data_IF_593265613042
#
_entry.id   IF_593265613042
#
_cell.length_a   1.000
_cell.length_b   1.000
_cell.length_c   1.000
_cell.angle_alpha   90.00
_cell.angle_beta   90.00
_cell.angle_gamma   90.00
#
_symmetry.space_group_name_H-M   'P 1'
#
loop_
_entity.id
_entity.type
_entity.pdbx_description
1 polymer ?
#
# COMPACT_ATOMS: atom_id res chain seq x y z
N UNK A 1 -27.36 -64.43 -31.48
CA UNK A 1 -28.54 -65.05 -31.40
C UNK A 1 -28.62 -65.80 -29.57
N UNK A 2 -29.83 -65.25 -28.78
CA UNK A 2 -30.35 -64.36 -28.88
C UNK A 2 -30.72 -63.92 -27.79
N UNK A 3 -32.16 -62.62 -28.05
CA UNK A 3 -33.56 -62.61 -27.44
C UNK A 3 -33.08 -62.14 -25.58
N UNK A 4 -34.24 -61.67 -24.83
CA UNK A 4 -35.82 -61.27 -25.53
C UNK A 4 -35.76 -60.00 -23.64
N UNK A 5 -36.43 -58.88 -23.96
CA UNK A 5 -37.74 -58.46 -23.78
C UNK A 5 -38.91 -58.39 -22.81
N UNK A 6 -39.07 -56.82 -22.68
CA UNK A 6 -40.54 -56.82 -22.18
C UNK A 6 -40.70 -56.01 -20.62
N UNK A 7 -41.27 -54.78 -20.39
CA UNK A 7 -42.47 -54.46 -20.23
C UNK A 7 -42.54 -53.47 -19.57
N UNK A 8 -42.91 -52.17 -20.76
CA UNK A 8 -44.51 -51.44 -20.64
C UNK A 8 -44.99 -51.38 -19.31
N UNK A 9 -45.39 -49.98 -18.51
CA UNK A 9 -46.72 -49.37 -18.99
C UNK A 9 -46.74 -48.29 -17.97
N UNK A 10 -47.07 -47.21 -18.53
CA UNK A 10 -48.01 -45.93 -18.87
C UNK A 10 -48.81 -45.79 -17.50
N UNK A 11 -48.83 -44.46 -17.34
CA UNK A 11 -50.13 -43.58 -17.87
C UNK A 11 -49.78 -42.14 -16.99
N UNK A 12 -49.58 -40.98 -17.04
CA UNK A 12 -50.97 -39.64 -17.38
C UNK A 12 -51.05 -39.00 -17.12
N UNK A 13 -51.08 -38.08 -18.27
CA UNK A 13 -51.61 -36.42 -17.69
C UNK A 13 -51.56 -35.82 -16.49
N UNK A 14 -51.38 -34.47 -16.52
CA UNK A 14 -52.29 -33.28 -16.60
C UNK A 14 -51.26 -32.14 -16.66
N UNK A 15 -51.69 -31.33 -17.92
CA UNK A 15 -51.81 -29.59 -17.93
C UNK A 15 -52.10 -29.12 -16.75
N UNK A 16 -51.04 -28.05 -16.88
CA UNK A 16 -51.22 -26.75 -16.19
C UNK A 16 -50.17 -25.86 -16.69
N UNK A 17 -51.56 -25.06 -17.39
CA UNK A 17 -51.03 -23.56 -17.80
C UNK A 17 -50.78 -22.36 -16.86
N UNK A 18 -49.42 -21.55 -16.35
CA UNK A 18 -49.30 -21.11 -15.29
C UNK A 18 -48.21 -19.80 -15.88
N UNK A 19 -48.27 -18.45 -16.31
CA UNK A 19 -48.07 -17.09 -16.40
C UNK A 19 -46.49 -17.41 -15.95
N UNK A 20 -45.45 -16.97 -17.20
CA UNK A 20 -44.10 -16.69 -16.57
C UNK A 20 -44.16 -14.92 -16.05
N UNK A 21 -43.83 -15.05 -15.03
CA UNK A 21 -43.15 -13.43 -14.24
C UNK A 21 -42.08 -13.03 -15.37
N UNK A 22 -41.70 -11.65 -16.18
CA UNK A 22 -40.57 -11.19 -16.15
C UNK A 22 -39.56 -10.74 -15.30
N UNK A 23 -38.05 -11.77 -15.66
CA UNK A 23 -37.04 -11.45 -14.88
C UNK A 23 -36.55 -10.30 -15.50
N UNK A 24 -36.77 -9.21 -15.01
CA UNK A 24 -36.07 -8.06 -15.19
C UNK A 24 -34.00 -8.36 -13.92
N UNK A 25 -33.27 -8.82 -14.99
CA UNK A 25 -32.22 -9.22 -14.09
C UNK A 25 -31.50 -7.81 -13.74
N UNK A 26 -31.95 -6.89 -13.00
CA UNK A 26 -31.09 -5.75 -12.20
C UNK A 26 -29.17 -6.98 -12.10
N UNK A 27 -27.97 -6.71 -12.67
CA UNK A 27 -27.13 -7.24 -12.32
C UNK A 27 -26.49 -6.27 -10.98
N UNK A 28 -27.04 -6.28 -9.74
CA UNK A 28 -26.41 -5.48 -8.90
C UNK A 28 -24.79 -6.76 -8.59
N UNK A 29 -23.86 -5.95 -9.11
CA UNK A 29 -22.43 -6.32 -9.12
C UNK A 29 -22.32 -6.24 -7.53
N UNK A 30 -22.16 -7.40 -6.72
CA UNK A 30 -22.15 -7.78 -5.35
C UNK A 30 -20.78 -6.77 -5.52
N UNK A 31 -20.26 -5.56 -4.80
CA UNK A 31 -19.05 -4.92 -3.57
C UNK A 31 -19.12 -6.06 -2.83
N UNK A 32 -17.90 -6.74 -3.30
CA UNK A 32 -16.99 -7.30 -1.88
C UNK A 32 -16.58 -6.52 -1.47
N UNK A 33 -17.26 -6.44 0.25
CA UNK A 33 -17.07 -5.30 1.30
C UNK A 33 -15.44 -5.75 1.53
N UNK A 34 -14.14 -4.83 1.35
CA UNK A 34 -12.49 -4.84 1.28
C UNK A 34 -12.76 -4.97 3.29
N UNK A 35 -11.57 -5.61 2.86
CA UNK A 35 -11.05 -5.91 5.11
C UNK A 35 -10.85 -4.54 5.55
N UNK A 36 -11.67 -4.55 6.66
CA UNK A 36 -11.53 -3.18 7.63
C UNK A 36 -10.21 -2.96 8.13
N UNK A 37 -9.34 -4.52 7.77
CA UNK A 37 -8.14 -4.21 8.37
C UNK A 37 -6.83 -2.81 7.21
N UNK A 38 -7.33 -2.49 6.40
CA UNK A 38 -6.72 -1.67 5.45
C UNK A 38 -6.82 -0.79 5.39
N UNK A 39 -7.60 -0.13 6.05
CA UNK A 39 -7.93 1.43 5.95
C UNK A 39 -7.79 2.06 7.49
N UNK A 40 -7.25 2.93 7.61
CA UNK A 40 -6.42 3.77 8.47
C UNK A 40 -7.91 4.32 9.23
N UNK A 41 -7.82 4.64 10.31
CA UNK A 41 -8.96 5.04 11.32
C UNK A 41 -8.22 6.39 11.47
N UNK A 42 -8.90 7.95 10.96
CA UNK A 42 -8.59 9.15 11.02
C UNK A 42 -7.32 9.84 12.35
N UNK A 43 -7.67 8.70 13.33
CA UNK A 43 -6.62 9.52 14.54
C UNK A 43 -5.34 8.97 13.99
N UNK A 44 -5.34 7.63 13.56
CA UNK A 44 -3.67 7.17 12.71
C UNK A 44 -3.23 7.71 11.69
N UNK A 45 -3.96 8.03 10.80
CA UNK A 45 -3.66 8.83 9.45
C UNK A 45 -2.98 10.44 10.57
N UNK A 46 -3.97 11.02 11.53
CA UNK A 46 -3.61 12.07 12.09
C UNK A 46 -2.12 12.20 12.84
N UNK A 47 -1.67 10.92 13.04
CA UNK A 47 -0.35 10.47 13.96
C UNK A 47 0.89 10.41 13.47
N UNK A 48 0.76 9.96 12.04
CA UNK A 48 1.05 9.33 11.21
C UNK A 48 2.29 9.67 10.50
N UNK A 49 2.29 11.35 10.30
CA UNK A 49 3.47 12.16 9.85
C UNK A 49 4.23 11.91 10.90
N UNK A 50 3.88 12.25 12.76
CA UNK A 50 5.08 12.09 13.57
C UNK A 50 5.63 11.19 13.68
N UNK A 51 5.66 9.61 13.38
CA UNK A 51 6.01 8.84 13.24
C UNK A 51 7.15 8.38 11.95
N UNK A 52 6.23 8.94 10.68
CA UNK A 52 7.06 8.44 9.52
C UNK A 52 7.55 9.48 8.62
N UNK A 53 7.36 10.76 8.58
CA UNK A 53 7.65 11.71 7.99
C UNK A 53 9.20 12.12 8.19
N UNK A 54 9.72 11.60 9.13
CA UNK A 54 11.48 12.27 8.69
C UNK A 54 11.91 10.94 8.11
N UNK A 55 11.10 9.50 7.80
CA UNK A 55 12.16 8.81 7.36
C UNK A 55 11.40 8.57 5.98
N UNK A 56 10.38 8.94 5.87
CA UNK A 56 9.63 9.02 4.08
C UNK A 56 10.82 9.87 3.53
N UNK A 57 10.46 11.18 4.29
CA UNK A 57 11.17 12.26 3.21
C UNK A 57 12.65 12.15 3.13
N UNK A 58 13.44 11.62 4.18
CA UNK A 58 14.40 10.96 3.39
C UNK A 58 14.70 9.81 2.13
N UNK A 59 13.73 9.34 1.87
CA UNK A 59 14.05 7.99 1.02
C UNK A 59 13.18 8.75 -0.13
N UNK A 60 12.34 9.46 -0.06
CA UNK A 60 11.45 9.79 -1.34
C UNK A 60 12.53 10.28 -2.44
N UNK A 61 13.32 10.98 -2.27
CA UNK A 61 13.96 11.51 -3.22
C UNK A 61 14.67 10.31 -3.91
N UNK A 62 14.85 9.44 -3.64
CA UNK A 62 15.46 8.07 -4.14
C UNK A 62 14.27 7.50 -4.77
N UNK A 63 13.31 7.72 -4.58
CA UNK A 63 12.10 6.87 -5.61
C UNK A 63 11.48 8.29 -6.73
N UNK A 64 11.65 9.57 -6.58
CA UNK A 64 11.72 10.14 -7.16
C UNK A 64 12.86 10.67 -8.67
N UNK A 65 13.88 10.23 -8.20
CA UNK A 65 14.68 9.31 -8.84
C UNK A 65 14.98 8.51 -9.96
N UNK A 66 14.28 7.27 -9.14
CA UNK A 66 14.25 6.11 -9.91
C UNK A 66 13.03 6.14 -10.98
N UNK A 67 11.80 7.32 -10.99
CA UNK A 67 10.78 7.38 -11.77
C UNK A 67 11.21 8.10 -12.91
N UNK A 68 12.71 8.83 -12.69
CA UNK A 68 13.15 9.80 -13.48
C UNK A 68 11.71 11.12 -13.74
N UNK A 69 11.37 11.87 -12.50
CA UNK A 69 10.77 12.79 -12.59
C UNK A 69 11.35 14.14 -12.74
N UNK A 70 10.81 14.85 -14.02
CA UNK A 70 11.31 16.04 -14.15
C UNK A 70 10.32 17.14 -14.69
N UNK A 71 10.46 18.35 -14.77
CA UNK A 71 9.63 19.48 -14.55
C UNK A 71 8.79 19.60 -15.75
N UNK A 72 7.41 19.68 -15.76
CA UNK A 72 6.34 19.75 -16.61
C UNK A 72 5.92 18.39 -16.59
N UNK A 73 6.00 17.47 -16.16
CA UNK A 73 5.54 16.06 -16.19
C UNK A 73 3.92 16.00 -15.29
N UNK A 74 3.11 15.05 -15.69
CA UNK A 74 2.00 14.57 -15.01
C UNK A 74 2.35 13.55 -14.28
N UNK A 75 2.59 13.66 -12.82
CA UNK A 75 3.01 12.00 -11.96
C UNK A 75 1.60 11.77 -11.36
N UNK A 76 1.24 10.79 -11.18
CA UNK A 76 -0.06 10.05 -10.50
C UNK A 76 1.05 9.46 -9.27
N UNK A 77 0.84 9.65 -7.69
CA UNK A 77 1.07 9.44 -6.46
C UNK A 77 0.07 8.03 -5.97
N UNK A 78 0.31 6.91 -6.49
CA UNK A 78 -0.50 5.78 -5.48
C UNK A 78 0.16 5.28 -4.40
N UNK A 79 -1.46 4.99 -3.38
CA UNK A 79 -0.98 5.00 -2.07
C UNK A 79 -0.19 6.20 -1.35
N UNK A 80 -0.51 6.79 -1.90
CA UNK A 80 0.49 8.31 -1.33
C UNK A 80 0.31 8.67 0.08
N UNK A 81 -0.69 8.06 0.73
CA UNK A 81 -0.76 8.07 2.05
C UNK A 81 -1.26 10.05 2.44
N UNK A 82 -0.29 10.40 3.84
CA UNK A 82 -0.31 11.79 3.67
C UNK A 82 -0.06 12.79 2.77
N UNK A 83 0.07 12.01 1.88
CA UNK A 83 1.12 13.21 0.42
C UNK A 83 2.13 13.69 0.41
N UNK A 84 3.24 13.38 0.94
CA UNK A 84 4.97 13.51 1.40
C UNK A 84 5.40 13.21 0.08
N UNK A 85 5.43 12.37 -0.80
CA UNK A 85 6.01 11.92 -1.80
C UNK A 85 5.29 12.84 -3.42
N UNK A 86 4.14 12.69 -3.23
CA UNK A 86 3.37 13.98 -4.19
C UNK A 86 4.10 15.24 -3.59
N UNK A 87 3.61 15.67 -2.31
CA UNK A 87 4.80 17.18 -2.36
C UNK A 87 5.65 17.39 -2.49
N UNK A 88 6.74 16.35 -2.67
CA UNK A 88 7.99 16.08 -3.10
C UNK A 88 8.07 16.25 -5.03
N UNK A 89 7.47 15.79 -5.08
CA UNK A 89 7.15 15.29 -6.56
C UNK A 89 6.53 16.72 -7.50
N UNK A 90 5.55 17.68 -6.64
CA UNK A 90 4.53 19.08 -7.11
C UNK A 90 6.24 20.01 -6.88
N UNK A 91 7.19 19.96 -6.09
CA UNK A 91 8.82 20.66 -6.66
C UNK A 91 9.36 19.97 -7.84
N UNK A 92 9.31 19.45 -8.16
CA UNK A 92 10.58 19.00 -9.35
C UNK A 92 9.65 19.75 -10.72
N UNK A 93 8.37 18.98 -10.02
CA UNK A 93 7.33 18.87 -11.67
C UNK A 93 7.09 20.37 -11.97
N UNK A 94 6.88 21.52 -10.87
CA UNK A 94 6.93 22.87 -11.56
C UNK A 94 5.52 23.24 -11.82
N UNK A 95 5.23 24.49 -11.67
CA UNK A 95 4.15 25.31 -12.04
C UNK A 95 3.13 24.56 -13.67
N UNK A 96 4.25 24.03 -14.37
CA UNK A 96 3.61 23.17 -15.81
C UNK A 96 3.51 21.94 -15.68
N UNK A 97 3.69 21.54 -14.22
CA UNK A 97 3.33 20.14 -14.11
C UNK A 97 2.26 19.61 -13.71
N UNK A 98 1.95 18.36 -13.14
CA UNK A 98 0.48 17.93 -12.24
C UNK A 98 0.46 16.48 -11.59
N UNK A 99 0.81 16.69 -10.39
CA UNK A 99 0.93 15.61 -9.35
C UNK A 99 -1.14 15.08 -8.90
N UNK A 100 -1.15 14.16 -9.46
CA UNK A 100 -2.27 13.51 -8.71
C UNK A 100 -1.99 12.64 -7.99
N UNK A 101 -2.58 12.31 -6.69
CA UNK A 101 -2.00 11.84 -5.76
C UNK A 101 -3.33 11.09 -5.26
N UNK A 102 -3.10 10.00 -5.14
CA UNK A 102 -4.93 8.66 -4.72
C UNK A 102 -4.33 7.76 -3.79
N UNK A 103 -5.27 7.54 -2.73
CA UNK A 103 -4.58 6.34 -1.69
C UNK A 103 -6.84 5.83 -1.55
N UNK A 104 -6.52 4.61 -1.34
CA UNK A 104 -7.56 3.51 -1.13
C UNK A 104 -8.05 4.11 0.00
N UNK A 105 -7.61 4.58 1.26
CA UNK A 105 -8.09 5.25 2.11
C UNK A 105 -8.91 6.83 2.31
N UNK A 106 -9.82 6.70 2.49
CA UNK A 106 -10.22 8.54 2.44
C UNK A 106 -9.51 8.84 3.71
N UNK A 107 -9.61 8.68 4.86
CA UNK A 107 -8.98 9.33 6.05
C UNK A 107 -7.66 9.75 5.48
N UNK A 108 -6.74 8.75 4.57
CA UNK A 108 -5.56 9.20 3.48
C UNK A 108 -5.20 10.27 2.86
N UNK A 109 -6.50 9.76 2.23
CA UNK A 109 -6.66 10.91 0.86
C UNK A 109 -7.35 12.69 1.84
N UNK A 110 -8.50 12.82 2.95
CA UNK A 110 -7.90 13.89 3.49
C UNK A 110 -6.77 14.74 4.32
N UNK A 111 -5.93 13.58 4.72
CA UNK A 111 -4.80 14.38 4.99
C UNK A 111 -4.06 14.93 3.96
N UNK A 112 -3.96 13.96 2.94
CA UNK A 112 -3.38 14.67 1.33
C UNK A 112 -3.55 15.39 1.02
N UNK A 113 -4.96 16.02 0.84
CA UNK A 113 -6.16 16.81 0.39
C UNK A 113 -5.20 18.63 1.12
N UNK A 114 -5.68 18.01 3.01
CA UNK A 114 -5.34 19.45 3.51
C UNK A 114 -3.26 19.28 3.59
N UNK A 115 -2.53 19.14 3.13
CA UNK A 115 -0.60 19.00 2.32
C UNK A 115 -1.13 20.01 1.31
N UNK A 116 -1.67 19.68 0.19
CA UNK A 116 -1.68 19.25 -0.91
C UNK A 116 -2.55 20.96 -1.26
N UNK A 117 -2.92 21.38 -0.18
CA UNK A 117 -4.24 22.33 -0.28
C UNK A 117 -3.61 24.06 -1.15
N UNK A 118 -2.66 24.44 -0.82
CA UNK A 118 -2.34 25.18 -1.48
C UNK A 118 -1.60 24.98 -3.26
N UNK A 119 -1.61 23.77 -3.42
CA UNK A 119 -0.98 23.53 -4.93
C UNK A 119 -2.05 23.82 -5.99
N UNK A 120 -1.95 24.42 -6.53
CA UNK A 120 -3.17 24.95 -8.05
C UNK A 120 -2.82 23.55 -9.06
N UNK A 121 -1.86 22.61 -8.94
CA UNK A 121 -1.36 22.20 -10.19
C UNK A 121 -1.48 20.36 -9.01
N UNK A 122 -2.17 20.40 -8.14
CA UNK A 122 -2.15 19.17 -7.63
C UNK A 122 -3.64 18.67 -7.67
N UNK A 123 -3.96 17.33 -7.93
CA UNK A 123 -5.20 16.36 -7.67
C UNK A 123 -5.50 15.72 -6.40
N UNK A 124 -6.38 15.19 -5.76
CA UNK A 124 -6.28 14.05 -4.89
C UNK A 124 -7.68 13.56 -5.03
N UNK A 125 -7.43 12.32 -5.08
CA UNK A 125 -8.43 11.41 -5.58
C UNK A 125 -8.40 9.74 -4.33
N UNK A 126 -9.89 9.37 -4.21
CA UNK A 126 -9.70 7.73 -3.76
C UNK A 126 -10.13 6.88 -4.67
N UNK A 127 -8.90 6.05 -4.81
CA UNK A 127 -8.67 4.94 -5.35
C UNK A 127 -8.04 3.61 -4.97
N UNK A 128 -8.49 2.73 -6.09
CA UNK A 128 -7.78 1.29 -5.21
C UNK A 128 -6.62 1.38 -6.82
N UNK A 129 -5.48 1.27 -6.05
CA UNK A 129 -4.78 1.10 -7.34
C UNK A 129 -4.38 -0.37 -8.30
N UNK A 130 -5.27 -1.24 -7.87
CA UNK A 130 -5.83 -2.36 -8.63
C UNK A 130 -6.74 -2.28 -9.47
N UNK A 131 -7.41 -1.10 -9.48
CA UNK A 131 -8.31 -0.92 -10.49
C UNK A 131 -8.67 0.81 -10.42
N UNK A 132 -7.45 1.37 -11.54
CA UNK A 132 -7.36 2.50 -11.22
C UNK A 132 -9.10 3.35 -12.28
N UNK A 133 -9.13 4.44 -11.96
CA UNK A 133 -10.54 5.30 -12.87
C UNK A 133 -10.23 5.82 -14.12
N UNK A 134 -8.42 5.85 -13.99
CA UNK A 134 -8.06 7.08 -14.90
C UNK A 134 -7.67 6.21 -16.29
N UNK A 135 -8.07 6.78 -17.81
CA UNK A 135 -7.57 6.32 -18.79
C UNK A 135 -5.89 5.72 -19.04
N UNK A 136 -5.75 5.15 -20.09
CA UNK A 136 -5.38 4.75 -20.34
C UNK A 136 -4.06 5.77 -20.93
N UNK A 137 -2.85 5.70 -20.46
CA UNK A 137 -1.80 6.47 -21.38
C UNK A 137 -1.72 7.83 -20.33
N UNK A 138 -2.62 8.33 -19.57
CA UNK A 138 -2.35 9.33 -19.00
C UNK A 138 -1.79 10.21 -18.14
N UNK A 139 -0.24 9.38 -17.81
CA UNK A 139 0.70 10.03 -16.79
C UNK A 139 1.92 9.66 -17.49
N UNK A 140 3.01 10.75 -17.04
CA UNK A 140 4.24 10.43 -17.74
C UNK A 140 5.27 10.03 -16.70
N UNK A 141 4.74 9.77 -15.69
CA UNK A 141 5.41 8.84 -14.06
C UNK A 141 4.30 8.29 -13.16
N UNK A 142 4.25 7.17 -12.78
CA UNK A 142 3.46 6.46 -11.67
C UNK A 142 4.45 6.44 -10.52
N UNK A 143 4.14 7.12 -9.71
CA UNK A 143 5.10 6.31 -8.00
C UNK A 143 4.25 5.83 -7.19
N UNK A 144 4.82 4.88 -6.08
CA UNK A 144 4.24 4.34 -5.09
C UNK A 144 5.04 4.11 -3.76
N UNK A 145 4.75 4.96 -2.97
CA UNK A 145 5.77 5.09 -1.86
C UNK A 145 5.81 4.00 -0.61
N UNK A 146 5.73 2.78 -0.57
CA UNK A 146 5.74 1.63 0.30
C UNK A 146 4.08 1.53 0.65
N UNK A 147 3.25 1.55 -0.83
CA UNK A 147 2.14 0.83 -0.75
C UNK A 147 1.99 -0.12 -1.42
N UNK A 148 2.82 -0.74 -2.46
CA UNK A 148 2.17 -1.85 -3.23
C UNK A 148 2.46 -2.92 -2.49
N UNK A 149 3.45 -3.12 -1.45
CA UNK A 149 3.17 -4.45 -0.31
C UNK A 149 1.57 -4.86 0.51
N UNK A 150 0.84 -3.33 0.35
CA UNK A 150 -0.31 -3.98 0.86
C UNK A 150 -1.54 -4.13 -0.02
N UNK A 151 -0.87 -4.13 -1.23
CA UNK A 151 -1.77 -4.72 -2.17
C UNK A 151 -2.58 -5.95 -2.20
N UNK A 152 -3.64 -6.59 -2.24
CA UNK A 152 -3.95 -8.04 -2.24
C UNK A 152 -3.68 -8.42 -3.30
N UNK A 153 -3.37 -7.78 -4.69
CA UNK A 153 -2.70 -8.66 -5.98
C UNK A 153 -1.71 -7.25 -6.55
N UNK A 154 -0.49 -7.40 -5.95
CA UNK A 154 0.31 -6.33 -6.50
C UNK A 154 0.73 -6.53 -8.15
N UNK A 155 0.63 -7.75 -8.30
CA UNK A 155 0.53 -7.63 -9.88
C UNK A 155 -0.03 -6.95 -10.41
N UNK A 156 -1.35 -7.29 -10.11
CA UNK A 156 -2.51 -6.50 -11.17
C UNK A 156 -2.28 -4.64 -10.80
N UNK A 157 -2.12 -4.46 -9.31
CA UNK A 157 -1.38 -3.18 -9.23
C UNK A 157 -0.22 -2.57 -10.06
N UNK A 158 0.73 -3.25 -10.41
CA UNK A 158 1.92 -2.71 -11.46
C UNK A 158 1.01 -2.83 -12.74
N UNK A 159 0.55 -3.60 -13.12
CA UNK A 159 -0.42 -3.89 -14.50
C UNK A 159 -1.72 -2.19 -14.99
N UNK A 160 -1.84 -2.02 -13.77
CA UNK A 160 -2.79 -0.96 -13.95
C UNK A 160 -1.25 0.52 -13.98
N UNK A 161 -0.69 0.23 -13.17
CA UNK A 161 0.74 1.19 -13.13
C UNK A 161 0.83 1.06 -15.11
N UNK A 162 1.61 0.70 -15.93
CA UNK A 162 1.56 0.27 -16.89
C UNK A 162 0.63 0.88 -17.69
N UNK A 163 -0.82 0.64 -17.50
CA UNK A 163 -1.62 0.70 -18.18
C UNK A 163 -2.02 2.07 -18.47
N UNK A 164 -1.91 3.00 -17.00
CA UNK A 164 -1.61 4.78 -16.67
C UNK A 164 -1.21 5.22 -17.43
N UNK A 165 0.48 4.76 -17.49
CA UNK A 165 1.50 5.65 -18.10
C UNK A 165 1.43 5.39 -19.82
N UNK A 166 1.85 6.41 -20.41
CA UNK A 166 2.50 6.81 -21.60
C UNK A 166 3.41 6.12 -22.37
N UNK A 167 3.52 5.44 -23.47
CA UNK A 167 4.61 4.93 -24.33
C UNK A 167 6.09 5.77 -23.59
N UNK A 168 6.94 4.94 -22.66
CA UNK A 168 8.31 5.04 -23.03
C UNK A 168 8.75 6.27 -21.08
N UNK A 169 7.24 6.21 -20.63
CA UNK A 169 7.64 6.65 -19.27
C UNK A 169 7.35 5.54 -18.49
N UNK A 170 7.92 6.15 -17.39
CA UNK A 170 8.29 4.97 -15.94
C UNK A 170 7.47 5.02 -14.45
N UNK A 171 7.27 3.71 -14.29
CA UNK A 171 7.20 3.50 -12.58
C UNK A 171 8.17 3.77 -11.62
N UNK A 172 7.76 3.99 -10.59
CA UNK A 172 9.12 3.37 -9.37
C UNK A 172 7.65 3.46 -8.19
N UNK A 173 8.65 2.36 -7.56
CA UNK A 173 8.22 1.66 -6.20
C UNK A 173 9.03 1.89 -5.15
N UNK A 174 8.80 2.19 -4.28
CA UNK A 174 9.53 1.63 -2.90
C UNK A 174 8.96 1.02 -1.76
N UNK A 175 9.83 -0.20 -1.24
CA UNK A 175 9.73 -1.18 -0.58
C UNK A 175 10.21 -1.48 0.98
N UNK A 176 9.70 -2.21 1.56
CA UNK A 176 10.60 -2.60 2.96
C UNK A 176 11.49 -4.05 2.03
N UNK A 177 12.92 -4.17 2.57
CA UNK A 177 13.59 -5.15 2.59
C UNK A 177 13.49 -6.86 3.37
N UNK A 178 14.01 -6.09 4.22
CA UNK A 178 14.06 -6.74 5.90
C UNK A 178 13.62 -6.56 7.32
N UNK A 179 13.12 -7.40 8.08
CA UNK A 179 12.65 -7.20 9.36
C UNK A 179 13.43 -6.23 10.07
N UNK A 180 14.51 -6.87 9.91
CA UNK A 180 15.52 -6.36 10.91
C UNK A 180 16.29 -4.69 10.54
N UNK A 181 15.95 -4.76 8.95
CA UNK A 181 16.35 -3.09 8.58
C UNK A 181 15.08 -2.43 8.00
N UNK A 182 13.79 -2.58 9.46
CA UNK A 182 12.99 -1.64 8.87
C UNK A 182 12.52 -1.13 10.63
N UNK A 183 11.89 0.52 10.17
CA UNK A 183 11.54 1.18 11.00
C UNK A 183 11.00 0.87 12.39
N UNK A 184 9.88 0.17 12.18
CA UNK A 184 8.62 0.19 13.01
C UNK A 184 8.54 -1.75 13.88
N UNK A 185 9.81 -2.53 12.44
CA UNK A 185 9.32 -4.01 12.84
C UNK A 185 9.27 -4.37 14.36
N UNK A 186 10.15 -3.94 14.60
CA UNK A 186 10.78 -4.70 16.23
C UNK A 186 9.45 -3.99 17.06
N UNK A 187 8.60 -2.97 16.92
CA UNK A 187 6.99 -3.10 17.38
C UNK A 187 5.81 -3.92 16.79
N UNK A 188 5.89 -4.36 15.76
CA UNK A 188 5.38 -4.93 14.87
C UNK A 188 5.38 -6.36 15.73
N UNK A 189 6.71 -7.17 15.69
CA UNK A 189 6.58 -7.95 16.24
C UNK A 189 6.33 -8.57 17.50
N UNK A 190 7.35 -7.62 18.35
CA UNK A 190 6.58 -7.18 19.86
C UNK A 190 5.03 -7.33 19.90
N UNK A 191 4.06 -6.47 19.30
CA UNK A 191 2.85 -7.05 19.84
C UNK A 191 2.24 -7.92 18.89
N UNK A 192 2.43 -8.67 18.04
CA UNK A 192 2.13 -9.58 17.27
C UNK A 192 1.80 -10.99 18.34
N UNK A 193 3.00 -10.97 19.41
CA UNK A 193 3.26 -11.88 20.20
C UNK A 193 1.65 -12.00 21.06
N UNK A 194 1.08 -10.66 21.17
CA UNK A 194 0.08 -10.78 22.11
C UNK A 194 -1.36 -10.35 21.24
N UNK A 195 -1.62 -10.45 19.41
CA UNK A 195 -2.09 -10.30 18.71
C UNK A 195 -1.71 -10.84 17.68
N UNK A 196 -1.78 -12.32 17.51
CA UNK A 196 -1.36 -13.26 16.65
C UNK A 196 -1.81 -13.00 14.99
N UNK A 197 -3.03 -12.82 15.05
CA UNK A 197 -3.37 -12.11 13.79
C UNK A 197 -2.76 -11.23 12.85
N UNK A 198 -1.73 -10.40 13.39
CA UNK A 198 -1.23 -9.29 13.22
C UNK A 198 0.32 -9.68 12.30
N UNK A 199 0.59 -10.81 12.95
CA UNK A 199 2.11 -11.72 12.61
C UNK A 199 1.56 -12.00 11.29
N UNK A 200 0.54 -12.04 10.54
CA UNK A 200 0.55 -12.74 9.20
C UNK A 200 0.53 -11.16 8.66
N UNK A 201 -0.17 -10.27 9.08
CA UNK A 201 0.00 -8.64 7.98
C UNK A 201 1.45 -7.94 8.40
N UNK A 202 1.93 -8.47 9.58
CA UNK A 202 3.28 -7.87 9.38
C UNK A 202 4.48 -8.35 8.29
N UNK A 203 4.22 -9.50 8.09
CA UNK A 203 5.28 -10.79 7.27
C UNK A 203 4.51 -9.76 5.65
N UNK A 204 3.31 -9.76 6.11
CA UNK A 204 2.99 -8.89 4.38
C UNK A 204 3.94 -7.63 3.72
N UNK A 205 4.34 -7.19 4.52
CA UNK A 205 5.06 -5.73 4.70
C UNK A 205 6.63 -6.09 3.87
N UNK A 206 7.28 -7.18 4.23
CA UNK A 206 8.36 -7.49 3.54
C UNK A 206 8.28 -8.75 2.07
N UNK A 207 6.94 -9.05 2.06
CA UNK A 207 6.84 -9.97 1.12
C UNK A 207 7.25 -9.48 -0.20
N UNK A 208 7.84 -8.26 -0.94
CA UNK A 208 8.15 -7.83 -1.82
C UNK A 208 9.87 -7.58 -1.76
N UNK A 209 10.11 -7.85 -0.81
CA UNK A 209 11.77 -7.27 0.06
C UNK A 209 12.39 -8.16 -0.88
N UNK A 210 12.69 -8.82 -1.34
CA UNK A 210 13.34 -9.87 -2.44
C UNK A 210 13.44 -9.39 -3.82
N UNK A 211 14.95 -9.26 -3.78
CA UNK A 211 15.62 -8.34 -5.56
C UNK A 211 14.76 -8.81 -6.98
N UNK A 212 14.81 -9.97 -7.21
CA UNK A 212 14.56 -11.17 -8.13
C UNK A 212 13.39 -10.89 -7.95
N UNK A 213 12.62 -11.38 -6.71
CA UNK A 213 10.95 -11.12 -6.36
C UNK A 213 10.73 -9.76 -7.08
N UNK A 214 10.78 -8.67 -7.23
CA UNK A 214 10.92 -7.60 -7.15
C UNK A 214 10.62 -7.13 -8.39
N UNK A 215 11.71 -7.97 -9.05
CA UNK A 215 12.28 -7.52 -10.54
C UNK A 215 11.20 -8.02 -11.21
N UNK A 216 11.10 -9.77 -10.91
CA UNK A 216 10.00 -10.34 -11.70
C UNK A 216 8.64 -9.84 -11.85
N UNK A 217 7.91 -9.19 -10.59
CA UNK A 217 7.13 -8.70 -10.88
C UNK A 217 6.96 -7.09 -11.90
N UNK A 218 8.15 -6.73 -11.81
CA UNK A 218 8.10 -5.10 -12.76
C UNK A 218 8.27 -5.80 -14.43
N UNK A 219 8.54 -7.25 -14.70
CA UNK A 219 8.91 -7.81 -15.75
C UNK A 219 7.53 -8.60 -16.14
N UNK A 220 7.23 -9.49 -15.78
CA UNK A 220 5.39 -9.69 -15.45
C UNK A 220 4.48 -9.07 -15.82
N UNK A 221 4.87 -7.65 -15.25
CA UNK A 221 3.55 -6.43 -15.65
C UNK A 221 4.23 -5.86 -17.00
N UNK A 222 4.98 -6.37 -17.73
CA UNK A 222 5.45 -6.03 -19.66
C UNK A 222 5.99 -4.72 -18.91
N UNK A 223 7.17 -4.26 -18.09
CA UNK A 223 8.31 -3.11 -17.96
C UNK A 223 9.36 -3.54 -18.70
N UNK A 224 9.94 -3.06 -18.94
CA UNK A 224 11.76 -3.11 -19.96
C UNK A 224 12.02 -1.98 -18.97
N UNK A 225 13.48 -2.56 -18.65
CA UNK A 225 14.36 -1.41 -17.89
C UNK A 225 14.45 -1.41 -16.98
N UNK A 226 14.09 -2.42 -16.19
CA UNK A 226 13.84 -2.64 -14.93
C UNK A 226 15.42 -2.67 -13.79
N UNK A 227 15.39 -1.35 -13.25
CA UNK A 227 16.57 -1.04 -12.41
C UNK A 227 15.84 -1.25 -11.30
N UNK A 228 16.84 -2.07 -10.18
CA UNK A 228 16.69 -2.44 -8.40
C UNK A 228 17.76 -1.71 -8.04
N UNK A 229 17.16 -0.78 -7.10
CA UNK A 229 18.43 -0.05 -6.54
C UNK A 229 17.63 -0.37 -4.86
N UNK A 230 19.13 -0.29 -3.78
CA UNK A 230 18.73 -0.04 -2.12
C UNK A 230 19.59 0.49 -1.68
N UNK A 231 19.03 1.64 -0.89
CA UNK A 231 19.16 2.70 0.20
C UNK A 231 19.36 2.52 1.12
N UNK A 232 20.40 2.71 2.46
CA UNK A 232 20.32 2.60 3.27
C UNK A 232 20.85 3.32 4.26
N UNK A 233 19.77 3.80 5.74
CA UNK A 233 20.09 5.11 6.11
C UNK A 233 20.21 4.56 7.50
N UNK A 234 20.90 5.43 8.33
CA UNK A 234 20.99 5.11 9.97
C UNK A 234 20.12 6.49 10.47
N UNK A 235 19.11 6.75 11.25
CA UNK A 235 18.77 7.34 11.95
C UNK A 235 18.84 7.49 13.26
N UNK A 236 19.80 8.95 13.43
CA UNK A 236 19.87 8.87 14.90
C UNK A 236 18.47 9.75 15.70
N UNK A 237 18.38 9.04 16.55
CA UNK A 237 16.95 9.38 17.67
C UNK A 237 17.31 10.10 18.98
N UNK A 238 17.32 11.46 19.86
CA UNK A 238 17.33 11.32 21.17
C UNK A 238 17.32 10.90 22.10
N UNK A 239 16.23 9.57 21.92
CA UNK A 239 16.13 8.48 23.19
C UNK A 239 14.53 7.53 22.14
N UNK A 240 14.89 6.83 23.45
CA UNK A 240 13.98 5.59 22.86
C UNK A 240 12.63 6.45 22.91
N UNK A 241 12.30 7.20 24.10
CA UNK A 241 10.78 7.97 23.85
C UNK A 241 10.54 8.49 22.96
N UNK A 242 11.78 9.10 22.02
CA UNK A 242 11.19 9.91 20.72
C UNK A 242 11.37 9.35 20.08
N UNK A 243 11.57 7.55 19.65
CA UNK A 243 11.03 6.62 19.23
C UNK A 243 9.78 6.22 19.23
N UNK A 244 9.79 5.75 20.61
CA UNK A 244 8.19 4.68 20.88
C UNK A 244 7.17 5.66 21.50
N UNK A 245 6.95 6.91 21.67
CA UNK A 245 5.88 7.58 21.54
C UNK A 245 5.00 7.92 20.93
N UNK A 246 5.32 8.03 19.39
CA UNK A 246 4.41 8.40 18.51
C UNK A 246 3.62 7.09 18.74
N UNK A 247 3.84 5.74 18.11
CA UNK A 247 3.22 4.25 18.35
C UNK A 247 1.96 4.44 19.97
N UNK A 248 2.81 4.62 20.59
CA UNK A 248 2.10 4.77 21.67
C UNK A 248 0.45 5.87 21.75
N UNK A 249 0.81 7.18 20.85
CA UNK A 249 -0.31 7.66 20.65
C UNK A 249 -1.01 7.43 19.73
N UNK A 250 -0.90 6.00 18.59
CA UNK A 250 -1.50 5.50 17.88
C UNK A 250 -1.19 5.97 17.05
N UNK A 251 0.10 5.93 16.30
CA UNK A 251 0.60 6.43 15.06
C UNK A 251 1.14 5.00 13.90
N UNK A 252 0.20 5.00 12.68
CA UNK A 252 0.26 4.09 11.47
C UNK A 252 -0.41 2.98 12.35
N UNK A 253 -0.24 1.76 11.32
CA UNK A 253 -1.07 0.50 11.96
C UNK A 253 -0.02 -0.02 13.53
N UNK A 254 0.84 -0.11 13.60
CA UNK A 254 1.78 -0.15 14.90
C UNK A 254 1.23 0.24 16.34
N UNK A 255 0.61 1.56 16.07
CA UNK A 255 0.64 2.60 16.87
C UNK A 255 -1.58 1.80 17.02
N UNK A 256 -2.09 1.84 16.15
CA UNK A 256 -3.45 1.02 15.96
C UNK A 256 -3.49 -0.11 17.00
N UNK A 257 -2.60 -0.91 16.85
CA UNK A 257 -2.74 -2.19 17.11
C UNK A 257 -2.09 -2.44 19.06
N UNK A 258 -1.32 -1.36 19.25
CA UNK A 258 -0.83 -0.99 20.50
C UNK A 258 -1.65 -0.52 21.33
N UNK A 259 -2.25 0.68 21.06
CA UNK A 259 -3.26 1.30 22.03
C UNK A 259 -4.81 0.19 21.84
N UNK A 260 -4.93 -0.90 21.43
CA UNK A 260 -5.51 -1.94 21.69
C UNK A 260 -5.71 -2.96 22.68
N UNK A 261 -4.20 -2.84 22.91
CA UNK A 261 -3.61 -4.06 24.01
C UNK A 261 -4.10 -3.27 25.49
N UNK A 262 -3.96 -4.41 26.17
CA UNK A 262 -4.05 -4.14 27.95
C UNK A 262 -2.71 -3.33 28.41
N UNK A 263 -2.85 -3.02 29.47
CA UNK A 263 -1.83 -2.28 30.35
C UNK A 263 -0.28 -2.92 30.17
N UNK A 264 -0.69 -3.99 30.97
CA UNK A 264 0.56 -5.20 30.46
C UNK A 264 1.44 -5.66 29.47
N UNK A 265 0.34 -5.69 28.28
CA UNK A 265 0.84 -5.86 27.07
C UNK A 265 1.58 -4.74 26.54
N UNK A 266 0.84 -3.87 26.74
CA UNK A 266 1.42 -2.25 26.08
C UNK A 266 2.92 -2.27 27.03
N UNK A 267 2.97 -2.54 28.49
CA UNK A 267 4.19 -2.21 28.85
C UNK A 267 5.36 -3.13 28.45
N UNK A 268 4.89 -4.62 28.68
CA UNK A 268 5.52 -5.23 28.25
C UNK A 268 6.60 -5.67 26.85
N UNK A 269 5.36 -5.09 25.80
CA UNK A 269 5.71 -4.47 24.45
C UNK A 269 6.82 -3.45 24.31
N UNK A 270 6.49 -2.50 24.94
CA UNK A 270 7.61 -1.59 25.36
C UNK A 270 8.88 -1.68 25.52
N UNK A 271 8.82 -2.33 27.23
CA UNK A 271 10.38 -3.14 27.40
C UNK A 271 10.54 -3.87 26.47
N UNK A 272 10.42 -4.86 25.71
CA UNK A 272 11.13 -5.82 25.18
C UNK A 272 11.53 -4.59 23.86
N UNK A 273 10.87 -4.09 23.28
CA UNK A 273 11.25 -3.16 21.55
C UNK A 273 12.44 -1.98 22.59
N UNK A 274 12.49 -1.99 23.95
CA UNK A 274 13.82 -0.59 24.68
C UNK A 274 14.94 -2.18 24.61
N UNK A 275 14.53 -3.24 25.32
CA UNK A 275 15.85 -4.07 25.24
C UNK A 275 16.50 -4.38 23.74
N UNK A 276 15.40 -4.80 22.81
CA UNK A 276 15.71 -5.15 21.38
C UNK A 276 16.70 -3.81 20.59
N UNK A 277 16.24 -2.69 21.19
CA UNK A 277 17.29 -1.36 20.96
C UNK A 277 18.51 -1.48 21.55
N UNK A 278 18.61 -1.96 22.78
CA UNK A 278 19.71 -1.88 23.25
C UNK A 278 20.00 -0.21 23.98
N UNK A 279 18.94 0.05 24.36
CA UNK A 279 18.98 1.60 25.25
C UNK A 279 19.52 1.44 26.15
N UNK A 280 20.35 2.33 26.32
CA UNK A 280 20.48 2.39 27.74
C UNK A 280 20.32 4.13 28.27
N UNK A 281 19.47 4.61 27.93
CA UNK A 281 19.03 5.93 28.46
C UNK A 281 19.65 7.09 27.46
N UNK A 282 20.12 7.20 26.41
CA UNK A 282 20.74 7.98 25.76
C UNK A 282 20.21 8.19 23.90
N UNK A 283 20.89 8.80 22.93
CA UNK A 283 20.39 8.08 21.51
C UNK A 283 20.23 6.97 21.16
N UNK A 284 19.24 6.87 20.21
CA UNK A 284 19.39 5.70 19.77
C UNK A 284 19.43 5.49 18.06
N UNK A 285 19.88 4.18 17.81
CA UNK A 285 20.20 4.25 16.32
C UNK A 285 19.36 3.67 15.34
N UNK A 286 19.06 3.44 14.41
CA UNK A 286 17.77 2.95 14.16
C UNK A 286 18.11 2.81 12.27
N UNK A 287 18.82 1.60 11.77
CA UNK A 287 18.70 1.49 10.51
C UNK A 287 17.98 1.04 9.55
N UNK A 288 17.25 1.62 8.65
CA UNK A 288 16.28 1.50 7.59
C UNK A 288 17.07 1.49 6.26
N UNK A 289 16.71 0.32 5.56
CA UNK A 289 16.71 -0.24 4.21
C UNK A 289 15.75 -0.37 3.39
N UNK A 290 15.17 0.69 2.59
CA UNK A 290 14.32 0.40 1.46
C UNK A 290 15.40 -0.18 0.57
N UNK A 291 13.97 -0.60 -1.10
CA UNK A 291 14.55 -0.93 -2.10
C UNK A 291 13.33 -0.22 -3.41
N UNK A 292 14.18 0.35 -3.69
CA UNK A 292 13.46 1.22 -5.02
C UNK A 292 13.10 -0.34 -6.19
N UNK A 293 12.25 -0.36 -6.72
CA UNK A 293 11.88 -0.91 -7.85
C UNK A 293 11.64 0.01 -8.98
N UNK A 294 11.94 0.25 -10.50
CA UNK A 294 11.57 0.99 -11.54
C UNK A 294 11.77 0.10 -12.85
N UNK A 295 10.47 0.65 -13.50
CA UNK A 295 10.95 -0.03 -15.37
C UNK A 295 10.12 0.70 -16.31
N UNK A 296 10.46 0.79 -17.47
CA UNK A 296 9.96 1.47 -18.54
C UNK A 296 8.53 0.97 -19.44
N UNK A 297 7.64 1.85 -19.23
CA UNK A 297 6.52 0.60 -20.28
C UNK A 297 7.24 1.14 -21.88
#
# INVERSE_FOLDING_TARGET
MPMSALGQKRTSQALFLGTLPLLTSASQSKETPLPEELTYKSEAAIGYDRAFAPITTHFVPFLLRAARISPGMRVLDIATGTGLAAEAALAIVGPTGHVTAADFSPAMVERARERLAQAQNASVAVEDGQALSFSDRTFDAVICSLGLMFFPDPPRGLAEFHRVLRPGARAAVSVNTVAERSYNTRINLAIARYVPSLAEAAARVFSLGDKKKLRSLFEAAAFRDVEITTEIHRFSLPSFDAYFKPFEQGAGSPGQAFVLLSEDARHAVREEVRRDLGDTGGPIEIEVEYRFGSGRR
#
